data_IF_226325526654
#
_entry.id   IF_226325526654
#
_cell.length_a   1.000
_cell.length_b   1.000
_cell.length_c   1.000
_cell.angle_alpha   90.00
_cell.angle_beta   90.00
_cell.angle_gamma   90.00
#
_symmetry.space_group_name_H-M   'P 1'
#
loop_
_entity.id
_entity.type
_entity.pdbx_description
1 polymer ?
#
# COMPACT_ATOMS: atom_id res chain seq x y z
N UNK A 1 8.33 -57.31 29.32
CA UNK A 1 8.72 -55.33 28.12
C UNK A 1 8.07 -54.28 28.72
N UNK A 2 8.62 -53.36 30.06
CA UNK A 2 8.69 -52.57 30.28
C UNK A 2 8.92 -51.14 29.70
N UNK A 3 8.07 -50.15 29.18
CA UNK A 3 8.21 -49.40 28.02
C UNK A 3 8.78 -48.16 29.29
N UNK A 4 10.15 -47.60 28.77
CA UNK A 4 10.71 -46.73 29.62
C UNK A 4 9.73 -45.53 29.11
N UNK A 5 8.60 -44.95 29.95
CA UNK A 5 8.84 -43.13 29.22
C UNK A 5 10.12 -42.75 30.17
N UNK A 6 10.50 -41.51 29.16
CA UNK A 6 11.70 -40.60 29.01
C UNK A 6 10.48 -39.40 30.03
N UNK A 7 10.74 -39.24 31.43
CA UNK A 7 10.48 -37.77 31.72
C UNK A 7 10.83 -37.06 31.27
N UNK A 8 10.42 -35.48 30.73
CA UNK A 8 11.30 -34.26 30.29
C UNK A 8 10.76 -33.68 31.56
N UNK A 9 11.56 -33.26 31.75
CA UNK A 9 12.15 -32.05 32.78
C UNK A 9 10.92 -30.61 32.41
N UNK A 10 10.42 -30.13 33.61
CA UNK A 10 9.55 -28.88 33.52
C UNK A 10 10.45 -27.70 33.27
N UNK A 11 11.51 -27.48 33.27
CA UNK A 11 12.32 -26.84 32.10
C UNK A 11 12.47 -26.76 30.62
N UNK A 12 12.10 -28.11 30.43
CA UNK A 12 12.30 -28.19 28.68
C UNK A 12 10.94 -27.94 28.45
N UNK A 13 9.81 -28.26 29.12
CA UNK A 13 8.30 -28.07 28.81
C UNK A 13 7.87 -26.79 28.57
N UNK A 14 8.25 -25.95 29.75
CA UNK A 14 8.41 -24.17 29.62
C UNK A 14 9.25 -23.50 28.23
N UNK A 15 10.45 -24.54 28.09
CA UNK A 15 11.30 -23.78 26.58
C UNK A 15 10.24 -24.37 25.54
N UNK A 16 10.01 -25.12 25.48
CA UNK A 16 9.06 -25.59 24.26
C UNK A 16 7.73 -24.98 24.50
N UNK A 17 7.27 -24.81 25.23
CA UNK A 17 6.13 -23.64 25.01
C UNK A 17 6.30 -22.26 24.98
N UNK A 18 7.34 -21.69 25.18
CA UNK A 18 7.42 -20.27 24.86
C UNK A 18 7.85 -20.36 23.11
N UNK A 19 8.77 -21.24 22.71
CA UNK A 19 9.23 -21.23 21.26
C UNK A 19 7.92 -21.76 21.04
N UNK A 20 6.70 -22.22 20.92
CA UNK A 20 5.97 -22.25 20.53
C UNK A 20 5.10 -21.28 20.49
N UNK A 21 5.02 -20.50 21.20
CA UNK A 21 4.38 -19.45 21.45
C UNK A 21 4.85 -18.62 20.77
N UNK A 22 6.02 -18.16 20.60
CA UNK A 22 6.87 -17.41 19.37
C UNK A 22 6.87 -17.16 18.29
N UNK A 23 6.78 -18.92 18.30
CA UNK A 23 6.16 -19.02 16.41
C UNK A 23 5.06 -18.54 15.99
N UNK A 24 4.37 -19.14 17.04
CA UNK A 24 2.83 -18.68 16.52
C UNK A 24 2.54 -17.32 16.04
N UNK A 25 3.47 -16.11 17.06
CA UNK A 25 3.46 -14.65 17.39
C UNK A 25 3.98 -14.10 16.47
N UNK A 26 5.25 -14.80 15.56
CA UNK A 26 5.67 -14.59 14.21
C UNK A 26 4.97 -14.29 12.97
N UNK A 27 3.66 -15.03 12.76
CA UNK A 27 2.53 -15.89 12.15
C UNK A 27 1.68 -14.12 11.61
N UNK A 28 1.46 -13.43 12.51
CA UNK A 28 0.25 -12.52 12.69
C UNK A 28 1.15 -11.20 12.51
N UNK A 29 2.37 -11.16 11.73
CA UNK A 29 3.08 -9.83 11.06
C UNK A 29 2.45 -9.61 9.76
N UNK A 30 1.38 -8.54 9.89
CA UNK A 30 0.75 -8.04 8.37
C UNK A 30 1.51 -7.94 8.07
N UNK A 31 1.36 -8.71 6.61
CA UNK A 31 2.49 -8.57 5.28
C UNK A 31 2.10 -6.93 4.89
N UNK A 32 2.90 -6.02 4.77
CA UNK A 32 2.49 -4.69 4.41
C UNK A 32 1.95 -4.70 3.25
N UNK A 33 0.76 -5.16 3.03
CA UNK A 33 0.41 -4.31 1.42
C UNK A 33 1.42 -3.54 0.71
N UNK A 34 2.19 -3.99 0.03
CA UNK A 34 2.27 -2.63 -0.41
C UNK A 34 1.55 -2.06 -1.78
N UNK A 35 0.70 -0.90 -1.57
CA UNK A 35 -0.30 0.13 -1.82
C UNK A 35 0.61 0.06 -3.28
N UNK A 36 -0.62 -0.54 -3.81
CA UNK A 36 0.13 -0.69 -5.40
C UNK A 36 -0.70 0.46 -6.10
N UNK A 37 -0.73 1.75 -5.91
CA UNK A 37 -0.77 2.87 -6.37
C UNK A 37 -0.44 2.50 -8.15
N UNK A 38 -1.52 3.00 -8.78
CA UNK A 38 -0.97 2.70 -10.25
C UNK A 38 -1.33 4.29 -10.79
N UNK A 39 -0.93 4.69 -11.90
CA UNK A 39 -1.51 6.01 -12.75
C UNK A 39 -2.21 4.37 -13.69
N UNK A 40 -3.91 5.41 -13.65
CA UNK A 40 -4.62 4.59 -14.25
C UNK A 40 -5.14 5.05 -15.86
N UNK A 41 -5.23 6.19 -15.78
CA UNK A 41 -5.20 7.31 -16.93
C UNK A 41 -4.85 8.48 -16.64
N UNK A 42 -4.68 8.85 -18.06
CA UNK A 42 -4.00 10.55 -17.92
C UNK A 42 -4.80 11.25 -19.51
N UNK A 43 -5.80 12.56 -18.99
CA UNK A 43 -5.85 12.96 -20.66
C UNK A 43 -5.09 14.52 -20.36
N UNK A 44 -4.13 15.05 -21.11
CA UNK A 44 -4.00 16.26 -20.86
C UNK A 44 -3.54 17.14 -22.16
N UNK A 45 -3.31 18.33 -22.38
CA UNK A 45 -3.38 18.19 -23.48
C UNK A 45 -4.21 18.40 -24.84
N UNK A 46 -5.38 18.40 -24.99
CA UNK A 46 -5.90 17.75 -26.15
C UNK A 46 -6.25 18.94 -26.69
N UNK A 47 -6.89 19.22 -27.59
CA UNK A 47 -7.80 20.26 -28.47
C UNK A 47 -9.26 20.98 -28.83
N UNK A 48 -9.71 21.19 -28.12
CA UNK A 48 -11.09 21.63 -28.26
C UNK A 48 -11.68 22.48 -27.08
N UNK A 49 -13.00 21.87 -26.81
CA UNK A 49 -13.43 21.94 -25.69
C UNK A 49 -12.90 20.17 -24.65
N UNK A 50 -11.68 20.94 -23.72
CA UNK A 50 -11.01 19.66 -23.08
C UNK A 50 -11.44 18.97 -22.13
N UNK A 51 -10.46 18.14 -22.01
CA UNK A 51 -11.06 17.06 -20.18
C UNK A 51 -9.44 17.12 -20.04
N UNK A 52 -9.06 17.57 -19.05
CA UNK A 52 -8.19 17.86 -18.25
C UNK A 52 -8.02 16.85 -16.93
N UNK A 53 -7.51 15.48 -16.72
CA UNK A 53 -7.47 14.52 -15.52
C UNK A 53 -6.74 13.70 -15.40
N UNK A 54 -6.36 13.05 -14.53
CA UNK A 54 -6.05 11.98 -14.09
C UNK A 54 -6.45 10.87 -13.10
N UNK A 55 -6.28 9.57 -13.36
CA UNK A 55 -7.05 8.87 -12.63
C UNK A 55 -5.53 7.92 -11.62
N UNK A 56 -5.91 7.33 -10.41
CA UNK A 56 -5.04 6.77 -9.91
C UNK A 56 -5.90 5.33 -9.44
N UNK A 57 -5.56 4.27 -9.60
CA UNK A 57 -6.15 2.69 -9.13
C UNK A 57 -4.96 2.21 -8.25
N UNK A 58 -6.23 1.89 -6.86
CA UNK A 58 -5.76 1.14 -5.59
C UNK A 58 -6.08 0.76 -5.32
N UNK A 59 -5.89 -0.08 -4.12
CA UNK A 59 -6.61 -1.03 -2.68
C UNK A 59 -7.97 0.25 -2.23
N UNK A 60 -9.15 0.05 -1.80
CA UNK A 60 -10.04 1.05 -1.34
C UNK A 60 -9.40 1.40 0.23
N UNK A 61 -9.52 2.77 0.37
CA UNK A 61 -8.57 2.90 1.53
C UNK A 61 -7.52 3.51 2.10
N UNK A 62 -6.56 3.20 0.69
CA UNK A 62 -4.87 3.17 0.69
C UNK A 62 -5.10 4.53 0.50
N UNK A 63 -4.21 5.41 1.68
CA UNK A 63 -3.85 6.72 1.80
C UNK A 63 -2.66 7.30 0.47
N UNK A 64 -3.42 8.22 0.36
CA UNK A 64 -1.70 8.90 -1.23
C UNK A 64 -1.20 9.91 0.18
N UNK A 65 -1.15 9.94 1.44
CA UNK A 65 -0.18 10.94 2.13
C UNK A 65 1.54 10.64 1.59
N UNK A 66 2.28 11.39 1.26
CA UNK A 66 3.47 11.33 0.62
C UNK A 66 3.27 10.87 -0.73
N UNK A 67 2.35 11.33 -1.29
CA UNK A 67 2.43 10.82 -3.02
C UNK A 67 1.88 11.85 -3.87
N UNK A 68 2.36 12.13 -5.20
CA UNK A 68 3.26 13.52 -5.72
C UNK A 68 2.48 13.07 -6.99
N UNK A 69 1.70 13.97 -7.63
CA UNK A 69 1.49 13.92 -9.07
C UNK A 69 2.81 14.95 -9.65
N UNK A 70 3.70 14.66 -10.49
CA UNK A 70 4.53 15.92 -11.54
C UNK A 70 4.27 15.98 -12.34
N UNK A 71 4.13 16.61 -12.73
CA UNK A 71 4.62 17.26 -14.63
C UNK A 71 6.10 16.94 -14.65
N UNK A 72 6.52 16.99 -15.85
CA UNK A 72 7.89 17.53 -16.21
C UNK A 72 7.98 18.19 -17.28
N UNK A 73 8.69 18.50 -17.61
CA UNK A 73 8.36 19.67 -19.14
C UNK A 73 10.14 18.90 -19.89
N UNK A 74 9.65 18.47 -21.32
CA UNK A 74 10.58 17.84 -22.07
C UNK A 74 12.53 17.77 -21.89
N UNK A 75 12.87 19.29 -21.25
CA UNK A 75 13.96 19.38 -20.82
C UNK A 75 14.49 18.74 -19.17
N UNK A 76 13.39 18.22 -18.98
CA UNK A 76 13.50 17.82 -17.05
C UNK A 76 13.17 18.24 -16.00
N UNK A 77 12.62 19.49 -15.90
CA UNK A 77 12.56 20.68 -14.89
C UNK A 77 10.81 20.18 -14.59
N UNK A 78 11.15 19.90 -13.04
CA UNK A 78 9.35 20.01 -12.76
C UNK A 78 8.66 21.48 -13.00
N UNK A 79 7.34 21.06 -13.36
CA UNK A 79 6.49 22.35 -14.31
C UNK A 79 5.31 22.29 -13.09
N UNK A 80 5.09 21.31 -12.84
CA UNK A 80 3.82 20.97 -11.88
C UNK A 80 4.29 20.23 -10.63
N UNK A 81 3.71 20.49 -9.32
CA UNK A 81 3.55 19.46 -8.29
C UNK A 81 1.88 19.85 -7.19
N UNK A 82 1.67 18.80 -7.82
CA UNK A 82 0.09 18.04 -7.02
C UNK A 82 0.42 17.32 -5.73
N UNK A 83 0.85 17.68 -4.51
CA UNK A 83 0.42 17.11 -3.47
C UNK A 83 -1.01 16.32 -3.10
N UNK A 84 -1.02 15.07 -3.27
CA UNK A 84 -2.21 14.32 -2.85
C UNK A 84 -2.35 14.10 -1.48
N UNK A 85 -2.04 14.55 -0.57
CA UNK A 85 -1.87 14.61 1.22
C UNK A 85 -3.40 14.92 1.61
N UNK A 86 -3.50 13.92 2.44
CA UNK A 86 -4.91 14.22 3.22
C UNK A 86 -5.96 13.34 2.05
N UNK A 87 -5.73 12.67 0.99
CA UNK A 87 -6.55 11.82 0.36
C UNK A 87 -6.21 10.40 0.21
N UNK A 88 -7.85 9.71 -0.01
CA UNK A 88 -7.05 8.29 0.24
C UNK A 88 -7.98 7.73 -1.24
N UNK A 89 -7.68 6.25 -1.29
CA UNK A 89 -8.28 5.70 -2.49
C UNK A 89 -9.61 5.83 -2.44
N UNK A 90 -10.90 5.69 -3.01
CA UNK A 90 -12.41 5.66 -2.75
C UNK A 90 -12.55 4.39 -2.75
N UNK A 91 -14.09 3.47 -2.45
CA UNK A 91 -14.49 2.98 -2.19
C UNK A 91 -14.31 1.53 -3.39
N UNK A 92 -14.57 2.50 -4.52
CA UNK A 92 -14.60 1.80 -6.11
C UNK A 92 -12.90 1.36 -6.77
N UNK A 93 -12.22 1.85 -5.53
CA UNK A 93 -11.02 1.71 -6.29
C UNK A 93 -10.27 2.74 -7.03
N UNK A 94 -10.72 3.73 -7.27
CA UNK A 94 -10.21 4.82 -8.09
C UNK A 94 -10.11 6.22 -7.70
N UNK A 95 -9.23 7.19 -7.72
CA UNK A 95 -9.02 8.45 -7.18
C UNK A 95 -8.94 9.37 -8.82
N UNK A 96 -9.36 10.52 -8.66
CA UNK A 96 -9.80 11.22 -9.86
C UNK A 96 -9.81 12.57 -9.38
N UNK A 97 -8.57 13.28 -10.36
CA UNK A 97 -8.41 14.72 -10.21
C UNK A 97 -8.57 15.40 -11.77
N UNK A 98 -9.77 16.35 -11.77
CA UNK A 98 -9.92 16.97 -12.78
C UNK A 98 -9.25 18.49 -12.64
N UNK A 99 -8.88 18.94 -13.64
CA UNK A 99 -8.67 20.25 -13.89
C UNK A 99 -10.23 21.18 -14.22
N UNK A 100 -10.27 21.86 -13.18
CA UNK A 100 -11.67 22.68 -13.54
C UNK A 100 -11.74 23.93 -14.72
N UNK A 101 -10.62 23.96 -15.71
CA UNK A 101 -10.15 25.37 -16.61
C UNK A 101 -9.87 24.19 -17.85
N UNK A 102 -10.39 22.72 -18.31
CA UNK A 102 -10.75 22.21 -19.37
C UNK A 102 -12.13 22.07 -20.20
#
# INVERSE_FOLDING_TARGET
MILSIRRFSLSRMVLMGAILILILALNTIPSGASSHLSLNEIVVSTTGSDREFFEIAGASGDSLDGVFFLEVTSGGAIDTVLDLSGEAIPADGYWLAASPEA
#
